data_IF_967244864716
#
_entry.id   IF_967244864716
#
_cell.length_a   1.000
_cell.length_b   1.000
_cell.length_c   1.000
_cell.angle_alpha   90.00
_cell.angle_beta   90.00
_cell.angle_gamma   90.00
#
_symmetry.space_group_name_H-M   'P 1'
#
loop_
_entity.id
_entity.type
_entity.pdbx_description
1 polymer ?
#
# COMPACT_ATOMS: atom_id res chain seq x y z
N UNK A 1 -9.20 32.15 -30.42
CA UNK A 1 -8.11 31.05 -30.41
C UNK A 1 -8.51 29.38 -30.07
N UNK A 2 -9.08 28.77 -31.06
CA UNK A 2 -9.31 27.21 -30.45
C UNK A 2 -8.36 26.56 -30.36
N UNK A 3 -8.29 25.98 -28.66
CA UNK A 3 -7.28 24.81 -28.96
C UNK A 3 -7.99 23.80 -28.09
N UNK A 4 -8.86 22.61 -28.48
CA UNK A 4 -8.81 21.20 -28.51
C UNK A 4 -8.78 20.52 -29.24
N UNK A 5 -7.50 19.87 -30.22
CA UNK A 5 -7.13 18.79 -30.95
C UNK A 5 -6.84 18.06 -30.23
N UNK A 6 -7.06 16.97 -29.27
CA UNK A 6 -7.17 15.90 -28.94
C UNK A 6 -6.29 14.96 -30.51
N UNK A 7 -5.36 14.43 -30.70
CA UNK A 7 -5.20 14.00 -31.68
C UNK A 7 -5.70 12.39 -31.67
N UNK A 8 -6.40 11.85 -32.61
CA UNK A 8 -6.96 10.88 -32.72
C UNK A 8 -6.20 9.91 -33.82
N UNK A 9 -5.14 8.95 -32.64
CA UNK A 9 -4.48 7.91 -33.07
C UNK A 9 -4.83 6.91 -33.39
N UNK A 10 -5.20 6.32 -34.41
CA UNK A 10 -5.35 4.57 -34.79
C UNK A 10 -4.31 3.66 -33.53
N UNK A 11 -4.43 3.57 -32.65
CA UNK A 11 -3.57 2.41 -32.64
C UNK A 11 -4.37 1.25 -32.30
N UNK A 12 -3.93 0.03 -33.14
CA UNK A 12 -4.09 -1.43 -33.27
C UNK A 12 -3.74 -1.81 -32.01
N UNK A 13 -4.71 -2.89 -31.56
CA UNK A 13 -4.73 -3.98 -30.21
C UNK A 13 -3.31 -4.53 -30.40
N UNK A 14 -2.69 -4.92 -31.16
CA UNK A 14 -1.38 -5.85 -31.48
C UNK A 14 -0.28 -5.05 -30.77
N UNK A 15 -0.19 -3.58 -30.82
CA UNK A 15 0.77 -2.78 -30.20
C UNK A 15 0.31 -2.38 -28.63
N UNK A 16 -0.48 -2.54 -28.40
CA UNK A 16 -0.88 -2.54 -26.61
C UNK A 16 -0.28 -3.91 -25.77
N UNK A 17 0.00 -5.12 -26.43
CA UNK A 17 0.42 -6.10 -26.23
C UNK A 17 1.70 -6.01 -26.02
N UNK A 18 2.53 -4.86 -26.88
CA UNK A 18 4.04 -5.29 -26.68
C UNK A 18 4.63 -4.25 -25.99
N UNK A 19 3.70 -3.49 -25.32
CA UNK A 19 4.31 -2.73 -23.86
C UNK A 19 4.33 -3.28 -22.89
N UNK A 20 3.43 -4.46 -22.73
CA UNK A 20 3.28 -5.40 -21.85
C UNK A 20 4.02 -6.47 -21.09
N UNK A 21 5.17 -6.74 -22.71
CA UNK A 21 5.93 -7.90 -21.90
C UNK A 21 7.12 -7.92 -22.15
N UNK A 22 7.55 -6.87 -21.83
CA UNK A 22 8.90 -5.96 -21.23
C UNK A 22 9.23 -6.35 -19.83
N UNK A 23 8.26 -6.43 -19.29
CA UNK A 23 8.47 -6.74 -17.39
C UNK A 23 8.75 -8.00 -17.13
N UNK A 24 8.03 -9.20 -18.04
CA UNK A 24 7.80 -10.59 -17.58
C UNK A 24 9.00 -11.60 -18.56
N UNK A 25 9.98 -11.57 -18.94
CA UNK A 25 10.24 -13.19 -19.49
C UNK A 25 11.81 -13.49 -18.98
N UNK A 26 12.42 -14.77 -18.65
CA UNK A 26 13.04 -15.35 -19.65
C UNK A 26 11.66 -16.59 -20.00
N UNK A 27 11.71 -17.10 -20.90
CA UNK A 27 11.05 -18.53 -21.33
C UNK A 27 11.57 -19.66 -20.26
N UNK A 28 11.04 -20.81 -20.30
CA UNK A 28 11.11 -22.21 -20.82
C UNK A 28 10.16 -22.67 -21.43
N UNK A 29 9.73 -23.64 -22.74
CA UNK A 29 9.13 -24.30 -23.19
C UNK A 29 9.31 -25.37 -22.71
N UNK A 30 7.73 -26.60 -22.82
CA UNK A 30 7.96 -27.82 -23.71
C UNK A 30 6.37 -27.84 -24.14
N UNK A 31 6.14 -28.72 -25.27
CA UNK A 31 5.41 -29.24 -25.66
C UNK A 31 4.89 -30.58 -25.69
N UNK A 32 4.15 -30.75 -25.27
CA UNK A 32 3.11 -31.55 -26.05
C UNK A 32 1.87 -32.08 -26.70
N UNK A 33 1.20 -31.89 -27.07
CA UNK A 33 -0.35 -32.45 -28.05
C UNK A 33 -0.43 -33.38 -27.56
N UNK A 34 -1.46 -33.98 -26.72
CA UNK A 34 -2.31 -34.82 -27.43
C UNK A 34 -4.01 -35.22 -27.70
N UNK A 35 -4.63 -35.14 -28.83
CA UNK A 35 -6.08 -35.38 -29.12
C UNK A 35 -6.09 -36.56 -28.99
N UNK A 36 -7.92 -36.79 -28.99
CA UNK A 36 -9.09 -37.53 -29.09
C UNK A 36 -10.47 -37.30 -28.80
N UNK A 37 -11.07 -36.95 -29.30
CA UNK A 37 -12.97 -37.55 -29.84
C UNK A 37 -13.64 -37.86 -29.16
N UNK A 38 -15.03 -36.97 -29.07
CA UNK A 38 -16.34 -37.65 -28.68
C UNK A 38 -17.40 -37.30 -29.87
N UNK A 39 -17.90 -38.66 -30.29
CA UNK A 39 -18.64 -39.19 -31.73
C UNK A 39 -20.34 -37.81 -31.92
N UNK A 40 -20.56 -38.22 -32.96
CA UNK A 40 -21.86 -37.63 -33.06
C UNK A 40 -22.49 -38.88 -33.11
N UNK A 41 -24.27 -38.62 -33.08
CA UNK A 41 -25.31 -39.82 -33.28
C UNK A 41 -26.86 -39.10 -33.03
N UNK A 42 -27.01 -38.67 -34.74
CA UNK A 42 -28.23 -38.63 -35.56
C UNK A 42 -29.54 -39.39 -34.85
N UNK A 43 -30.57 -38.32 -34.75
CA UNK A 43 -31.93 -39.42 -34.90
C UNK A 43 -33.20 -38.99 -34.43
N UNK A 44 -34.01 -38.56 -34.97
CA UNK A 44 -35.46 -38.66 -35.13
C UNK A 44 -36.08 -37.42 -34.90
N UNK A 45 -37.55 -36.63 -35.38
CA UNK A 45 -38.08 -35.79 -35.66
C UNK A 45 -39.63 -36.24 -35.17
N UNK A 46 -40.14 -36.17 -34.44
CA UNK A 46 -41.74 -35.73 -34.39
C UNK A 46 -42.54 -34.56 -34.90
N UNK A 47 -43.85 -34.54 -35.76
CA UNK A 47 -44.70 -33.45 -36.20
C UNK A 47 -45.44 -33.20 -34.70
N UNK A 48 -45.93 -31.47 -35.28
CA UNK A 48 -47.09 -30.66 -35.09
C UNK A 48 -48.09 -31.20 -34.09
N UNK A 49 -48.34 -30.13 -33.64
CA UNK A 49 -49.77 -29.30 -33.16
C UNK A 49 -49.44 -28.17 -32.92
N UNK A 50 -49.95 -27.03 -34.03
CA UNK A 50 -50.82 -25.62 -33.48
C UNK A 50 -51.84 -25.52 -32.46
N UNK A 51 -51.85 -24.81 -31.79
CA UNK A 51 -53.17 -24.06 -31.67
C UNK A 51 -52.98 -22.88 -31.25
N UNK A 52 -53.13 -21.38 -32.16
CA UNK A 52 -53.03 -20.46 -32.55
C UNK A 52 -54.34 -20.09 -31.14
N UNK A 53 -53.99 -18.75 -30.45
CA UNK A 53 -54.66 -17.89 -29.80
C UNK A 53 -54.62 -16.47 -30.17
N UNK A 54 -54.85 -15.94 -30.58
CA UNK A 54 -55.16 -14.22 -30.57
C UNK A 54 -55.76 -13.77 -30.05
N UNK A 55 -54.54 -13.16 -29.02
CA UNK A 55 -55.17 -11.52 -28.24
C UNK A 55 -53.90 -10.66 -28.78
N UNK A 56 -54.74 -9.74 -29.31
CA UNK A 56 -54.02 -8.29 -29.91
C UNK A 56 -54.27 -8.03 -28.40
N UNK A 57 -52.82 -7.47 -28.15
CA UNK A 57 -52.46 -6.10 -27.09
C UNK A 57 -51.66 -5.48 -27.96
N UNK A 58 -52.19 -4.38 -28.25
CA UNK A 58 -51.71 -2.82 -28.48
C UNK A 58 -50.47 -3.01 -27.38
N UNK A 59 -49.47 -3.36 -27.67
CA UNK A 59 -47.89 -2.87 -26.89
C UNK A 59 -47.48 -1.45 -27.28
N UNK A 60 -47.59 -0.66 -26.32
CA UNK A 60 -47.04 0.81 -26.96
C UNK A 60 -45.64 0.59 -26.69
N UNK A 61 -44.86 0.74 -27.98
CA UNK A 61 -43.88 0.25 -28.36
C UNK A 61 -42.77 1.59 -27.58
N UNK A 62 -42.74 1.36 -25.91
CA UNK A 62 -41.49 1.90 -25.28
C UNK A 62 -40.23 1.80 -26.22
N UNK A 63 -39.66 2.47 -27.21
CA UNK A 63 -38.63 2.20 -27.13
C UNK A 63 -37.48 2.66 -25.78
N UNK A 64 -37.26 1.97 -25.59
CA UNK A 64 -36.25 1.90 -24.37
C UNK A 64 -34.73 2.10 -25.13
N UNK A 65 -34.99 3.54 -25.75
CA UNK A 65 -33.33 4.07 -26.39
C UNK A 65 -32.31 3.60 -24.65
N UNK A 66 -31.65 2.59 -24.31
CA UNK A 66 -30.42 2.16 -24.76
C UNK A 66 -29.45 3.13 -24.41
N UNK A 67 -28.89 3.79 -23.95
CA UNK A 67 -28.16 5.05 -24.20
C UNK A 67 -26.43 4.71 -24.42
N UNK A 68 -25.92 5.28 -24.88
CA UNK A 68 -24.80 4.12 -25.83
C UNK A 68 -24.12 4.28 -24.10
N UNK A 69 -22.89 2.48 -24.15
CA UNK A 69 -22.61 2.76 -23.11
C UNK A 69 -21.10 3.57 -22.78
N UNK A 70 -21.14 4.03 -21.40
CA UNK A 70 -20.39 4.97 -20.98
C UNK A 70 -18.97 4.98 -21.43
N UNK A 71 -18.54 6.20 -21.91
CA UNK A 71 -16.98 5.78 -22.54
C UNK A 71 -15.97 5.56 -21.18
N UNK A 72 -14.81 5.49 -21.29
CA UNK A 72 -14.02 5.68 -20.12
C UNK A 72 -13.14 6.92 -19.67
N UNK A 73 -13.30 7.47 -20.71
CA UNK A 73 -13.28 9.16 -20.30
C UNK A 73 -14.87 10.26 -19.61
N UNK A 74 -15.47 9.18 -19.55
CA UNK A 74 -17.12 9.82 -19.02
C UNK A 74 -17.05 9.18 -17.68
N UNK A 75 -16.05 9.63 -16.40
CA UNK A 75 -16.06 9.53 -15.25
C UNK A 75 -16.87 10.03 -14.24
N UNK A 76 -17.57 10.98 -14.00
CA UNK A 76 -18.78 11.76 -13.62
C UNK A 76 -19.93 10.91 -12.70
N UNK A 77 -19.75 11.07 -11.79
CA UNK A 77 -20.69 10.26 -11.08
C UNK A 77 -20.16 8.72 -10.44
N UNK A 78 -19.34 8.05 -11.49
CA UNK A 78 -18.43 6.63 -11.06
C UNK A 78 -17.94 6.54 -9.70
N UNK A 79 -17.88 5.11 -9.55
CA UNK A 79 -17.03 4.75 -8.11
C UNK A 79 -15.80 4.12 -9.11
N UNK A 80 -14.94 3.98 -8.43
CA UNK A 80 -13.57 2.84 -8.82
C UNK A 80 -12.93 2.31 -7.46
N UNK A 81 -12.84 1.09 -7.29
CA UNK A 81 -11.72 0.32 -6.13
C UNK A 81 -11.12 -0.43 -6.58
N UNK A 82 -9.96 -0.49 -5.90
CA UNK A 82 -8.56 -0.69 -6.07
C UNK A 82 -7.63 -0.95 -5.24
N UNK A 83 -6.82 -2.07 -5.20
CA UNK A 83 -6.07 -3.06 -4.58
C UNK A 83 -4.62 -3.26 -5.09
N UNK A 84 -3.55 -3.04 -4.14
CA UNK A 84 -2.14 -3.29 -4.53
C UNK A 84 -1.44 -3.51 -3.65
N UNK A 85 -0.29 -3.54 -3.71
CA UNK A 85 1.00 -3.86 -3.26
C UNK A 85 1.92 -2.75 -3.54
N UNK A 86 2.68 -2.33 -2.72
CA UNK A 86 3.76 -1.23 -1.90
C UNK A 86 5.59 -1.65 -2.03
N UNK A 87 6.34 -0.83 -2.21
CA UNK A 87 7.15 -1.05 -1.42
C UNK A 87 7.77 0.37 -1.61
N UNK A 88 8.31 0.66 -0.19
CA UNK A 88 8.83 1.81 0.79
C UNK A 88 10.28 2.12 0.79
N UNK A 89 10.56 3.51 0.81
CA UNK A 89 11.52 4.29 0.76
C UNK A 89 11.48 5.22 2.20
N UNK A 90 12.45 5.13 3.28
CA UNK A 90 12.06 6.51 4.21
C UNK A 90 13.63 7.30 4.39
N UNK A 91 13.49 8.68 4.29
CA UNK A 91 14.96 9.48 5.19
C UNK A 91 14.99 8.99 6.51
N UNK A 92 16.42 9.60 6.34
CA UNK A 92 16.88 9.36 7.93
C UNK A 92 15.81 10.26 9.04
N UNK A 93 16.17 9.81 10.47
CA UNK A 93 14.97 10.24 11.14
C UNK A 93 15.54 10.51 12.56
N UNK A 94 14.82 11.58 13.25
CA UNK A 94 15.20 11.31 14.66
C UNK A 94 14.57 10.69 15.23
N UNK A 95 14.93 10.32 16.69
CA UNK A 95 13.75 9.44 17.54
C UNK A 95 14.23 10.03 19.04
N UNK A 96 13.06 10.73 19.26
CA UNK A 96 12.95 10.91 20.78
C UNK A 96 12.55 9.98 21.40
N UNK A 97 13.02 9.55 22.78
CA UNK A 97 12.52 8.80 23.48
C UNK A 97 12.13 9.46 25.01
N UNK A 98 11.27 9.43 25.49
CA UNK A 98 10.79 9.66 27.20
C UNK A 98 10.32 8.84 27.71
N UNK A 99 10.32 8.82 29.37
CA UNK A 99 9.63 8.02 30.40
C UNK A 99 10.65 8.38 31.83
N UNK A 100 9.81 7.33 32.49
CA UNK A 100 10.25 7.87 34.13
C UNK A 100 12.00 7.48 33.77
N UNK A 101 12.48 8.57 34.35
CA UNK A 101 14.14 8.21 34.17
C UNK A 101 14.75 8.21 32.70
N UNK A 102 14.60 8.37 32.03
CA UNK A 102 14.90 8.69 30.53
C UNK A 102 14.39 9.69 29.47
N UNK A 103 15.65 10.77 29.11
CA UNK A 103 14.83 11.59 28.10
C UNK A 103 16.35 11.71 27.03
N UNK A 104 16.10 11.08 25.86
CA UNK A 104 17.03 11.05 24.62
C UNK A 104 16.85 10.67 23.82
N UNK A 105 17.31 11.57 22.74
CA UNK A 105 17.15 11.55 21.11
C UNK A 105 18.37 10.38 20.37
N UNK A 106 18.15 9.73 19.56
CA UNK A 106 18.86 9.10 18.46
C UNK A 106 18.62 10.10 17.08
N UNK A 107 19.85 10.19 16.64
CA UNK A 107 19.88 11.27 15.36
C UNK A 107 20.58 10.03 14.01
N UNK A 108 19.30 10.56 13.04
CA UNK A 108 19.69 10.38 12.07
C UNK A 108 19.64 8.96 11.51
N UNK A 109 18.69 8.59 12.29
CA UNK A 109 18.26 6.71 12.10
C UNK A 109 17.73 6.57 10.82
N UNK A 110 18.25 5.20 10.42
CA UNK A 110 18.04 4.33 9.16
C UNK A 110 17.37 3.50 9.49
N UNK A 111 15.80 3.77 8.21
CA UNK A 111 15.05 2.41 7.90
C UNK A 111 14.96 1.90 7.18
N UNK A 112 14.14 0.94 6.89
CA UNK A 112 14.39 -0.18 5.68
C UNK A 112 12.96 -0.56 5.47
N UNK A 113 12.74 -0.77 4.38
CA UNK A 113 11.39 -1.42 3.82
C UNK A 113 11.30 -3.30 4.34
N UNK A 114 10.33 -3.52 4.64
CA UNK A 114 10.07 -5.05 5.00
C UNK A 114 9.44 -5.99 4.19
N UNK A 115 9.51 -6.11 2.78
CA UNK A 115 8.47 -6.50 2.32
C UNK A 115 8.15 -8.17 2.45
N UNK A 116 7.46 -8.59 2.53
CA UNK A 116 7.13 -10.06 2.26
C UNK A 116 7.73 -10.90 0.96
N UNK A 117 8.40 -11.85 1.42
CA UNK A 117 9.16 -12.44 -0.13
C UNK A 117 7.98 -13.20 -0.89
N UNK A 118 7.99 -12.68 -1.87
CA UNK A 118 6.78 -13.23 -3.10
C UNK A 118 6.48 -14.46 -2.87
N UNK A 119 5.57 -14.70 -2.37
CA UNK A 119 4.76 -16.34 -2.41
C UNK A 119 3.35 -16.01 -2.88
N UNK A 120 2.47 -16.45 -4.08
CA UNK A 120 1.32 -16.60 -4.39
C UNK A 120 0.54 -17.01 -3.26
N UNK A 121 0.62 -17.86 -2.89
CA UNK A 121 -0.50 -18.47 -1.79
C UNK A 121 -0.12 -17.66 -0.56
N UNK A 122 0.50 -16.52 -0.45
CA UNK A 122 0.31 -15.14 0.32
C UNK A 122 -0.22 -14.41 -0.19
N UNK A 123 0.42 -13.76 -0.94
CA UNK A 123 -0.48 -12.80 -2.08
C UNK A 123 -1.60 -12.81 -2.46
N UNK A 124 -2.02 -13.91 -2.76
CA UNK A 124 -3.51 -14.13 -3.27
C UNK A 124 -4.09 -14.84 -2.49
N UNK A 125 -3.97 -14.83 -0.96
CA UNK A 125 -5.32 -15.30 -0.36
C UNK A 125 -5.86 -14.69 0.41
N UNK A 126 -6.88 -14.33 0.28
CA UNK A 126 -7.58 -13.17 1.54
C UNK A 126 -7.28 -13.58 2.62
N UNK A 127 -7.35 -14.49 3.55
CA UNK A 127 -6.90 -14.46 4.66
C UNK A 127 -5.86 -14.24 5.04
N UNK A 128 -4.21 -13.99 4.26
CA UNK A 128 -3.42 -13.32 4.79
C UNK A 128 -3.07 -12.15 4.12
N UNK A 129 -4.12 -11.30 3.99
CA UNK A 129 -3.98 -9.68 3.53
C UNK A 129 -3.19 -8.98 4.16
N UNK A 130 -3.02 -9.19 5.38
CA UNK A 130 -2.70 -8.38 6.41
C UNK A 130 -0.99 -8.45 6.62
N UNK A 131 -0.40 -10.05 5.97
CA UNK A 131 1.02 -10.74 5.78
C UNK A 131 1.73 -9.47 4.87
N UNK A 132 1.40 -9.28 3.59
CA UNK A 132 2.14 -8.61 2.93
C UNK A 132 1.92 -6.54 3.20
N UNK A 133 2.63 -5.99 2.70
CA UNK A 133 2.63 -4.87 2.57
C UNK A 133 1.32 -4.76 1.75
N UNK A 134 0.51 -4.10 1.97
CA UNK A 134 -0.97 -3.45 0.47
C UNK A 134 -1.80 -2.27 1.02
N UNK A 135 -1.78 -1.62 -0.23
CA UNK A 135 -2.83 -0.57 -0.33
C UNK A 135 -4.11 -0.59 -0.94
N UNK A 136 -5.30 -0.10 -0.19
CA UNK A 136 -6.54 -0.17 -1.16
C UNK A 136 -6.53 1.33 -1.29
N UNK A 137 -7.87 1.68 -2.10
CA UNK A 137 -8.33 2.97 -2.54
C UNK A 137 -9.72 2.82 -3.29
N UNK A 138 -10.64 3.85 -2.95
CA UNK A 138 -12.13 3.96 -3.27
C UNK A 138 -11.94 4.89 -3.59
N UNK A 139 -12.01 5.67 -4.84
CA UNK A 139 -12.04 6.99 -5.78
C UNK A 139 -13.76 7.03 -5.96
N UNK A 140 -14.31 8.15 -5.94
CA UNK A 140 -15.33 9.13 -6.08
C UNK A 140 -15.21 10.28 -7.44
N UNK A 141 -15.90 9.89 -8.86
CA UNK A 141 -15.42 11.19 -9.55
C UNK A 141 -16.35 12.18 -9.67
N UNK A 142 -16.19 13.14 -9.16
CA UNK A 142 -17.46 14.56 -8.90
C UNK A 142 -17.59 14.83 -10.08
N UNK A 143 -16.36 14.70 -11.34
CA UNK A 143 -16.71 15.35 -12.17
C UNK A 143 -15.66 14.31 -13.67
N UNK A 144 -15.14 14.25 -14.76
CA UNK A 144 -14.74 13.11 -15.42
C UNK A 144 -13.26 13.49 -15.48
N UNK A 145 -13.15 14.51 -14.94
CA UNK A 145 -11.33 14.33 -14.14
C UNK A 145 -11.01 14.68 -12.76
N UNK A 146 -12.09 15.29 -12.14
CA UNK A 146 -11.64 15.45 -10.98
C UNK A 146 -12.34 14.56 -9.94
N UNK A 147 -11.42 13.71 -8.79
CA UNK A 147 -12.02 12.75 -7.97
C UNK A 147 -12.11 13.38 -6.35
N UNK A 148 -12.47 12.70 -5.78
CA UNK A 148 -12.35 12.35 -3.95
C UNK A 148 -11.66 10.90 -4.06
N UNK A 149 -10.62 10.57 -3.21
CA UNK A 149 -10.37 9.27 -2.80
C UNK A 149 -9.93 9.03 -1.42
N UNK A 150 -10.64 7.97 -0.57
CA UNK A 150 -10.21 7.11 0.63
C UNK A 150 -9.30 6.06 0.14
N UNK A 151 -8.51 5.91 1.25
CA UNK A 151 -7.21 4.85 1.09
C UNK A 151 -6.65 4.57 2.12
N UNK A 152 -6.37 3.11 2.02
CA UNK A 152 -5.45 3.25 3.32
C UNK A 152 -3.89 2.84 2.95
N UNK A 153 -2.69 2.79 2.73
CA UNK A 153 -1.64 2.14 2.60
C UNK A 153 -0.44 1.43 3.93
N UNK A 154 -0.30 -0.18 3.99
CA UNK A 154 -0.23 -0.74 5.34
C UNK A 154 1.39 -0.84 5.03
N UNK A 155 1.94 0.54 4.84
CA UNK A 155 3.35 0.65 4.98
C UNK A 155 4.20 -0.33 6.34
N UNK A 156 5.99 -0.46 6.13
CA UNK A 156 6.25 -1.36 6.92
C UNK A 156 7.73 -0.52 7.55
N UNK A 157 7.64 0.12 8.63
CA UNK A 157 9.02 0.33 8.78
C UNK A 157 10.03 -0.36 9.74
N UNK A 158 11.38 -0.88 9.61
CA UNK A 158 12.10 -1.12 10.22
C UNK A 158 13.60 -0.30 10.39
N UNK A 159 13.37 -0.01 11.74
CA UNK A 159 15.11 0.21 12.12
C UNK A 159 16.19 -0.92 11.80
N UNK A 160 17.24 -0.24 11.27
CA UNK A 160 18.26 -0.72 11.39
C UNK A 160 18.90 -1.18 12.34
N UNK A 161 19.28 -2.63 11.85
CA UNK A 161 19.81 -3.52 13.42
C UNK A 161 21.36 -3.32 13.31
N UNK A 162 22.03 -2.61 14.21
CA UNK A 162 23.77 -2.20 14.40
C UNK A 162 24.44 -1.02 13.96
N UNK A 163 23.15 -0.26 13.07
CA UNK A 163 23.72 1.27 12.88
C UNK A 163 24.42 1.98 13.93
N UNK A 164 24.93 2.73 13.74
CA UNK A 164 25.63 3.66 14.29
C UNK A 164 25.14 4.93 14.06
N UNK A 165 24.41 5.54 14.84
CA UNK A 165 23.52 6.81 15.75
C UNK A 165 24.09 7.86 17.09
N UNK A 166 23.95 9.12 16.64
CA UNK A 166 24.71 9.91 17.88
C UNK A 166 23.46 9.81 18.68
N UNK A 167 24.04 9.69 19.77
CA UNK A 167 22.68 9.66 20.88
C UNK A 167 22.77 11.13 21.96
N UNK A 168 21.89 11.44 22.40
CA UNK A 168 21.93 13.01 23.17
C UNK A 168 21.05 12.56 24.14
N UNK A 169 21.16 13.48 25.35
CA UNK A 169 19.94 13.23 26.59
C UNK A 169 20.48 12.54 27.46
N UNK A 170 19.73 11.97 28.28
CA UNK A 170 19.75 11.31 29.99
C UNK A 170 19.49 10.06 29.91
N UNK A 171 19.77 9.18 30.47
CA UNK A 171 19.21 7.30 31.18
C UNK A 171 19.74 7.49 32.15
N UNK A 172 18.87 6.94 33.08
CA UNK A 172 18.97 6.90 34.35
C UNK A 172 19.05 5.30 34.50
N UNK A 173 20.76 5.18 35.33
CA UNK A 173 20.85 3.41 35.28
C UNK A 173 19.43 2.67 35.61
N UNK A 174 18.66 3.10 36.48
CA UNK A 174 17.71 2.67 37.35
C UNK A 174 16.67 2.43 36.08
N UNK A 175 16.88 2.98 35.03
CA UNK A 175 15.10 2.87 34.07
C UNK A 175 15.99 1.48 33.04
N UNK A 176 17.42 1.38 32.91
CA UNK A 176 17.99 0.39 32.15
C UNK A 176 17.60 -0.93 33.31
N UNK A 177 17.83 -1.13 34.46
CA UNK A 177 18.03 -2.32 35.40
C UNK A 177 16.64 -2.10 35.81
N UNK A 178 15.53 -1.71 35.70
CA UNK A 178 14.32 -1.78 35.74
C UNK A 178 13.53 -2.70 34.36
N UNK A 179 14.11 -2.12 33.46
CA UNK A 179 13.81 -2.80 31.93
C UNK A 179 14.35 -4.34 31.65
N UNK A 180 15.38 -4.70 32.72
CA UNK A 180 16.09 -5.60 32.47
C UNK A 180 14.69 -6.81 33.41
N UNK A 181 14.05 -6.46 34.51
CA UNK A 181 13.92 -7.76 34.79
C UNK A 181 12.27 -7.81 34.14
N UNK A 182 11.63 -7.12 33.05
CA UNK A 182 10.81 -7.32 31.80
C UNK A 182 11.60 -7.98 30.86
N UNK A 183 12.72 -7.92 30.97
CA UNK A 183 13.22 -8.22 29.20
C UNK A 183 12.86 -9.40 28.55
N UNK A 184 12.60 -8.91 27.23
CA UNK A 184 12.19 -9.63 26.09
C UNK A 184 12.65 -11.21 25.99
N UNK A 185 12.17 -12.34 25.56
CA UNK A 185 12.82 -13.53 25.21
C UNK A 185 14.17 -12.88 23.84
N UNK A 186 13.66 -12.43 22.68
CA UNK A 186 14.20 -12.14 21.69
C UNK A 186 15.64 -11.25 22.64
N UNK A 187 15.56 -10.19 23.33
CA UNK A 187 16.58 -9.47 23.93
C UNK A 187 17.65 -10.15 24.78
N UNK A 188 16.78 -11.04 25.79
CA UNK A 188 17.73 -11.76 27.03
C UNK A 188 19.17 -12.53 26.46
N UNK A 189 18.74 -12.71 25.14
CA UNK A 189 20.38 -13.38 24.38
C UNK A 189 21.48 -12.67 24.64
N UNK A 190 20.95 -11.08 24.16
CA UNK A 190 22.21 -9.90 24.39
C UNK A 190 22.67 -9.75 25.10
N UNK A 191 21.12 -9.49 26.29
CA UNK A 191 21.97 -9.38 28.18
C UNK A 191 23.07 -10.22 28.05
N UNK A 192 22.51 -11.56 28.15
CA UNK A 192 23.53 -13.00 28.30
C UNK A 192 25.25 -12.81 27.38
N UNK A 193 24.94 -12.77 26.38
CA UNK A 193 26.45 -12.81 25.41
C UNK A 193 26.98 -11.41 26.05
N UNK A 194 26.69 -10.17 26.14
CA UNK A 194 27.02 -8.97 26.57
C UNK A 194 26.85 -8.11 27.55
N UNK A 195 27.10 -8.64 28.35
CA UNK A 195 26.42 -7.94 30.23
C UNK A 195 26.77 -6.85 30.50
N UNK A 196 27.78 -6.30 29.90
CA UNK A 196 28.00 -4.89 30.41
C UNK A 196 27.79 -3.88 29.00
N UNK A 197 27.48 -4.46 28.05
CA UNK A 197 27.72 -3.43 27.03
C UNK A 197 26.46 -2.32 27.17
N UNK A 198 25.44 -2.45 28.22
CA UNK A 198 23.98 -1.66 28.28
C UNK A 198 24.83 -0.53 29.20
N UNK A 199 26.23 -0.98 30.21
CA UNK A 199 27.15 0.34 30.88
C UNK A 199 27.41 1.62 30.08
N UNK A 200 27.82 1.65 28.68
CA UNK A 200 27.83 2.71 27.89
C UNK A 200 26.78 3.25 27.61
N UNK A 201 25.37 3.04 27.95
CA UNK A 201 24.36 3.75 27.74
C UNK A 201 24.13 4.93 29.37
N UNK A 202 24.64 4.36 30.27
CA UNK A 202 24.58 5.37 31.09
C UNK A 202 24.81 6.53 31.50
N UNK A 203 23.89 7.82 32.07
CA UNK A 203 24.03 9.01 32.40
C UNK A 203 23.51 10.24 31.25
N UNK A 204 24.75 10.98 30.90
CA UNK A 204 24.50 11.87 30.18
C UNK A 204 25.28 11.66 28.74
N UNK A 205 24.36 12.38 27.42
CA UNK A 205 25.28 11.55 26.32
C UNK A 205 25.13 13.31 25.72
N UNK A 206 25.80 13.72 25.08
CA UNK A 206 26.29 14.67 24.35
C UNK A 206 26.44 15.18 22.62
N UNK A 207 25.92 13.65 22.07
CA UNK A 207 26.27 13.22 20.49
C UNK A 207 27.13 12.59 20.11
N UNK A 208 27.80 11.70 21.00
CA UNK A 208 28.99 10.29 21.06
C UNK A 208 27.81 9.44 20.37
N UNK A 209 28.72 8.89 19.23
CA UNK A 209 28.35 7.92 18.66
C UNK A 209 28.14 6.48 19.44
N UNK A 210 27.05 5.76 19.22
CA UNK A 210 27.06 4.15 19.48
C UNK A 210 26.22 3.83 18.39
N UNK A 211 26.97 2.22 18.72
CA UNK A 211 26.13 1.32 17.77
C UNK A 211 24.53 0.77 18.19
N UNK A 212 23.75 1.06 17.96
CA UNK A 212 22.24 0.76 17.82
C UNK A 212 22.33 -0.86 18.34
N UNK A 213 22.69 -1.26 19.38
CA UNK A 213 22.58 -3.04 19.42
C UNK A 213 21.06 -3.79 19.51
N UNK A 214 20.57 -4.54 19.73
CA UNK A 214 18.90 -5.69 19.76
C UNK A 214 18.92 -5.40 21.26
N UNK A 215 20.37 -5.75 21.72
CA UNK A 215 19.34 -5.59 23.73
C UNK A 215 19.51 -3.64 24.13
N UNK A 216 19.55 -2.85 23.25
CA UNK A 216 19.48 -1.06 23.47
C UNK A 216 17.95 -0.78 23.16
N UNK A 217 18.37 -1.37 21.60
CA UNK A 217 16.63 -0.55 20.85
C UNK A 217 15.97 -1.53 19.67
N UNK A 218 15.11 -2.34 19.76
CA UNK A 218 14.65 -2.42 18.59
C UNK A 218 13.08 -2.07 18.12
N UNK A 219 13.24 -1.08 16.93
CA UNK A 219 12.29 -0.77 16.42
C UNK A 219 11.77 -0.29 15.00
N UNK A 220 10.28 -0.82 15.13
CA UNK A 220 9.77 -1.42 14.03
C UNK A 220 8.57 -1.71 13.61
N UNK A 221 7.48 -0.42 12.88
CA UNK A 221 6.44 -0.71 12.84
C UNK A 221 5.81 -1.44 11.49
N UNK A 222 5.90 -2.86 12.06
CA UNK A 222 5.84 -3.89 11.09
C UNK A 222 4.77 -4.81 10.62
N UNK A 223 3.82 -4.34 11.90
CA UNK A 223 2.26 -4.83 11.91
C UNK A 223 1.69 -3.46 11.75
N UNK A 224 1.91 -2.50 10.78
CA UNK A 224 1.28 -1.42 10.27
C UNK A 224 1.93 -0.17 10.57
N UNK A 225 2.77 0.52 9.72
CA UNK A 225 2.70 2.07 9.84
C UNK A 225 1.23 2.49 8.96
N UNK A 226 0.18 2.33 9.73
CA UNK A 226 -0.87 2.84 8.27
C UNK A 226 -1.77 3.66 8.08
N UNK A 227 -1.01 4.41 7.09
CA UNK A 227 -1.36 5.49 6.55
C UNK A 227 -2.72 5.63 6.51
N UNK A 228 -3.72 5.97 7.22
CA UNK A 228 -5.55 6.61 6.43
C UNK A 228 -5.39 7.82 5.76
N UNK A 229 -5.84 8.17 4.45
CA UNK A 229 -5.50 9.01 3.73
C UNK A 229 -7.38 9.28 3.54
N UNK A 230 -7.53 10.50 3.07
CA UNK A 230 -8.56 11.59 1.85
C UNK A 230 -7.74 12.30 0.86
N UNK A 231 -7.68 11.79 -0.22
CA UNK A 231 -7.81 12.70 -1.77
C UNK A 231 -8.28 13.48 -2.04
N UNK A 232 -7.53 14.43 -2.76
CA UNK A 232 -8.28 15.17 -3.93
C UNK A 232 -7.36 14.93 -4.96
N UNK A 233 -7.61 14.80 -6.22
CA UNK A 233 -7.35 14.77 -7.36
C UNK A 233 -7.65 14.65 -8.74
N UNK A 234 -6.61 14.46 -9.65
CA UNK A 234 -7.01 14.32 -11.13
C UNK A 234 -6.79 13.48 -11.69
N UNK A 235 -7.61 12.78 -13.01
CA UNK A 235 -7.09 12.17 -14.00
C UNK A 235 -7.40 12.71 -15.33
N UNK A 236 -6.63 12.46 -15.88
CA UNK A 236 -5.92 13.37 -17.48
C UNK A 236 -5.74 12.50 -18.32
N UNK A 237 -6.99 11.68 -19.29
CA UNK A 237 -6.45 11.13 -20.11
C UNK A 237 -5.82 11.24 -21.65
N UNK A 238 -4.65 10.20 -21.34
CA UNK A 238 -3.80 10.58 -22.66
C UNK A 238 -3.88 10.63 -23.96
N UNK A 239 -4.49 9.11 -23.68
CA UNK A 239 -5.00 8.54 -25.07
C UNK A 239 -5.81 7.65 -24.57
N UNK A 240 -7.08 7.90 -25.74
CA UNK A 240 -8.09 6.89 -25.80
C UNK A 240 -8.57 6.08 -26.59
N UNK A 241 -9.11 5.08 -26.67
CA UNK A 241 -9.10 4.35 -28.06
C UNK A 241 -10.53 4.51 -28.62
N UNK A 242 -10.65 4.57 -30.21
CA UNK A 242 -11.80 5.07 -30.54
C UNK A 242 -12.99 4.36 -30.42
N UNK A 243 -12.83 3.42 -30.00
CA UNK A 243 -14.55 2.48 -29.03
C UNK A 243 -14.56 2.93 -27.78
N UNK A 244 -13.76 4.25 -27.20
CA UNK A 244 -13.89 4.39 -25.91
C UNK A 244 -13.56 3.66 -24.71
N UNK A 245 -13.25 2.45 -24.72
CA UNK A 245 -13.62 1.48 -24.39
C UNK A 245 -12.11 1.27 -23.16
N UNK A 246 -10.60 1.74 -23.55
CA UNK A 246 -9.49 1.68 -23.25
C UNK A 246 -9.21 3.22 -23.01
N UNK A 247 -7.98 3.36 -21.88
CA UNK A 247 -7.49 4.74 -21.77
C UNK A 247 -5.85 4.38 -21.37
N UNK A 248 -5.18 5.26 -21.68
CA UNK A 248 -4.07 5.87 -21.05
C UNK A 248 -3.74 6.83 -20.56
N UNK A 249 -3.91 6.86 -18.93
CA UNK A 249 -4.25 8.10 -17.97
C UNK A 249 -3.34 8.94 -17.18
N UNK A 250 -2.76 9.89 -17.32
CA UNK A 250 -2.03 10.39 -16.14
C UNK A 250 -2.95 10.64 -14.93
N UNK A 251 -2.87 9.97 -13.48
CA UNK A 251 -3.55 10.45 -12.44
C UNK A 251 -2.00 11.54 -11.40
N UNK A 252 -2.67 12.37 -11.04
CA UNK A 252 -2.18 13.11 -9.65
C UNK A 252 -2.96 13.42 -8.57
N UNK A 253 -3.01 13.23 -7.52
CA UNK A 253 -3.28 13.22 -6.13
C UNK A 253 -2.42 14.25 -5.12
N UNK A 254 -3.49 14.87 -3.92
CA UNK A 254 -2.99 14.78 -2.81
C UNK A 254 -3.73 14.99 -1.68
N UNK A 255 -3.31 14.54 -0.73
CA UNK A 255 -4.12 14.42 0.42
C UNK A 255 -3.40 14.38 1.87
N UNK A 256 -4.25 13.83 2.99
CA UNK A 256 -3.90 13.64 3.89
C UNK A 256 -4.31 13.11 5.09
N UNK A 257 -4.10 12.58 6.75
CA UNK A 257 -4.65 11.86 7.16
C UNK A 257 -4.29 11.02 8.09
N UNK A 258 -4.67 10.64 9.37
CA UNK A 258 -4.20 9.83 10.51
C UNK A 258 -3.28 8.55 10.36
N UNK A 259 -2.57 8.41 11.28
CA UNK A 259 -1.42 7.28 11.21
C UNK A 259 -2.16 6.60 12.27
N UNK A 260 -2.34 5.12 12.36
CA UNK A 260 -2.33 3.93 13.15
C UNK A 260 -1.04 3.41 13.08
N UNK A 261 -0.21 3.50 14.19
CA UNK A 261 1.05 2.64 14.40
C UNK A 261 1.07 1.40 15.14
N UNK A 262 1.09 0.22 14.71
CA UNK A 262 1.46 -1.00 15.62
C UNK A 262 2.87 -1.39 15.62
N UNK A 263 3.10 -0.44 16.84
CA UNK A 263 4.61 -0.51 17.15
C UNK A 263 5.32 -1.60 17.42
N UNK A 264 6.19 -2.66 17.04
CA UNK A 264 7.17 -3.23 18.19
C UNK A 264 8.88 -2.87 18.36
N UNK A 265 8.64 -2.33 19.97
CA UNK A 265 9.84 -1.76 20.35
C UNK A 265 10.36 -2.31 21.52
N UNK A 266 11.54 -2.68 21.32
CA UNK A 266 12.30 -2.89 23.23
C UNK A 266 13.54 -1.97 22.89
N UNK A 267 13.18 -1.31 24.15
CA UNK A 267 14.12 -0.54 24.47
C UNK A 267 14.77 -0.89 26.24
N UNK A 268 16.02 -0.73 26.08
CA UNK A 268 16.17 -1.63 27.50
C UNK A 268 16.54 -3.16 27.30
N UNK A 269 16.05 -3.92 26.00
CA UNK A 269 15.55 -4.99 26.47
C UNK A 269 14.12 -5.55 26.67
N UNK A 270 13.32 -4.44 27.21
CA UNK A 270 11.74 -4.56 27.56
C UNK A 270 11.23 -4.43 26.51
N UNK A 271 9.83 -5.02 26.38
CA UNK A 271 8.59 -4.41 25.83
C UNK A 271 8.32 -5.68 24.93
N UNK A 272 7.28 -5.12 24.38
CA UNK A 272 6.59 -6.27 23.14
C UNK A 272 5.95 -5.59 22.15
N UNK A 273 5.26 -5.95 20.96
CA UNK A 273 4.72 -5.84 19.92
C UNK A 273 3.26 -5.30 20.52
N UNK A 274 3.19 -3.53 20.30
CA UNK A 274 1.91 -2.87 20.69
C UNK A 274 0.88 -3.59 20.38
N UNK A 275 -0.19 -2.26 20.71
CA UNK A 275 -1.38 -2.53 19.94
C UNK A 275 -1.36 -1.59 19.10
N UNK A 276 -2.89 -1.62 18.53
CA UNK A 276 -2.99 -0.12 17.42
C UNK A 276 -3.01 1.08 18.07
N UNK A 277 -2.58 1.90 18.12
CA UNK A 277 -2.52 3.52 18.66
C UNK A 277 -2.26 4.30 17.11
N UNK A 278 -3.15 5.35 17.92
CA UNK A 278 -3.31 6.49 16.84
C UNK A 278 -1.93 7.16 17.32
N UNK A 279 -1.12 7.22 16.17
CA UNK A 279 0.63 7.73 16.65
C UNK A 279 1.03 9.29 16.25
N UNK A 280 -0.18 9.33 14.90
CA UNK A 280 0.26 10.68 14.38
C UNK A 280 -0.32 11.14 13.23
N UNK A 281 -0.05 11.75 12.00
CA UNK A 281 -0.67 12.56 10.69
C UNK A 281 0.56 12.17 9.36
N UNK A 282 0.02 12.26 8.55
CA UNK A 282 0.75 12.19 7.27
C UNK A 282 -0.02 13.08 6.37
N UNK A 283 0.46 13.47 5.41
CA UNK A 283 0.52 14.33 4.17
C UNK A 283 1.41 13.33 2.98
N UNK A 284 0.57 13.38 2.01
CA UNK A 284 1.27 12.78 0.79
C UNK A 284 1.00 13.59 -0.61
N UNK A 285 1.89 13.09 -1.56
CA UNK A 285 1.53 13.85 -2.97
C UNK A 285 1.38 12.21 -3.87
N UNK A 286 0.53 12.08 -5.09
CA UNK A 286 0.50 10.72 -5.81
C UNK A 286 0.35 11.42 -7.05
N UNK A 287 1.23 10.47 -7.58
CA UNK A 287 1.67 10.93 -9.23
C UNK A 287 1.17 9.00 -9.98
N UNK A 288 0.20 8.56 -10.89
CA UNK A 288 0.68 7.80 -11.43
C UNK A 288 0.46 7.68 -12.73
N UNK A 289 0.54 6.27 -13.93
CA UNK A 289 0.42 5.90 -15.06
C UNK A 289 -0.78 4.83 -15.09
N UNK A 290 -2.17 5.26 -15.25
CA UNK A 290 -3.49 4.62 -15.31
C UNK A 290 -3.60 3.61 -16.65
N UNK A 291 -3.69 2.70 -16.76
CA UNK A 291 -4.18 1.79 -18.16
C UNK A 291 -5.78 0.94 -18.00
N UNK A 292 -7.00 1.94 -18.29
CA UNK A 292 -7.89 1.32 -18.48
C UNK A 292 -8.11 0.37 -19.03
N UNK A 293 -8.99 -0.76 -19.17
CA UNK A 293 -8.91 -2.29 -19.87
C UNK A 293 -10.84 -2.23 -19.89
N UNK A 294 -11.21 -2.43 -21.28
CA UNK A 294 -12.83 -2.83 -21.26
C UNK A 294 -13.70 -2.09 -20.51
N UNK A 295 -13.16 -0.60 -20.24
CA UNK A 295 -13.92 0.09 -19.22
C UNK A 295 -14.03 -0.03 -17.87
N UNK A 296 -13.69 -1.43 -17.60
CA UNK A 296 -14.17 -1.63 -16.31
C UNK A 296 -13.00 -2.37 -15.81
N UNK A 297 -12.10 -2.59 -15.87
CA UNK A 297 -10.85 -2.86 -15.24
C UNK A 297 -9.75 -2.04 -15.39
N UNK A 298 -8.98 -1.84 -14.51
CA UNK A 298 -7.84 -0.85 -14.48
C UNK A 298 -6.36 -1.62 -14.08
N UNK A 299 -5.27 -1.62 -14.81
CA UNK A 299 -3.90 -1.48 -13.80
C UNK A 299 -3.23 -0.29 -13.61
N UNK A 300 -2.67 0.32 -12.01
CA UNK A 300 -2.51 1.81 -12.39
C UNK A 300 -1.08 1.64 -11.56
N UNK A 301 0.04 2.11 -12.25
CA UNK A 301 1.93 2.12 -11.46
C UNK A 301 1.61 3.50 -11.18
N UNK A 302 2.15 3.43 -10.15
CA UNK A 302 2.23 4.65 -9.19
C UNK A 302 3.20 5.08 -8.04
N UNK A 303 3.70 6.34 -7.83
CA UNK A 303 4.53 6.45 -6.70
C UNK A 303 3.65 7.63 -5.73
N UNK A 304 3.62 7.25 -4.79
CA UNK A 304 3.31 8.27 -3.57
C UNK A 304 4.42 9.33 -2.53
N UNK A 305 4.27 10.18 -2.37
CA UNK A 305 5.25 10.89 -1.87
C UNK A 305 4.97 11.49 -0.41
N UNK A 306 5.51 11.64 0.38
CA UNK A 306 4.78 12.54 1.93
C UNK A 306 5.77 12.68 2.82
N UNK A 307 5.20 13.47 3.83
CA UNK A 307 5.91 13.10 5.41
C UNK A 307 5.11 12.90 6.39
N UNK A 308 5.19 12.02 7.45
CA UNK A 308 4.51 11.55 8.53
C UNK A 308 5.55 12.35 9.98
N UNK A 309 4.49 12.46 10.81
CA UNK A 309 4.51 12.84 12.29
C UNK A 309 4.21 12.11 13.33
N UNK A 310 5.12 11.46 13.82
CA UNK A 310 4.60 10.84 14.83
C UNK A 310 4.65 11.52 16.52
N UNK A 311 3.71 12.01 17.08
CA UNK A 311 4.54 12.44 18.32
C UNK A 311 4.04 11.76 19.28
N UNK A 312 3.47 10.25 19.13
CA UNK A 312 3.14 9.86 20.14
C UNK A 312 2.93 7.97 19.94
N UNK A 313 4.03 7.17 19.98
CA UNK A 313 4.56 6.21 19.63
C UNK A 313 4.92 5.41 20.81
N UNK A 314 3.50 4.09 21.18
CA UNK A 314 4.03 3.43 22.12
C UNK A 314 5.83 2.94 22.14
N UNK A 315 6.47 2.42 23.37
CA UNK A 315 7.71 1.97 23.33
C UNK A 315 7.63 0.54 24.16
N UNK A 316 8.08 0.12 25.29
CA UNK A 316 8.60 -0.31 26.29
C UNK A 316 6.74 -1.16 26.79
N UNK A 317 5.34 -0.59 26.16
CA UNK A 317 4.28 -1.06 26.95
C UNK A 317 3.45 -0.45 28.03
N UNK A 318 4.50 0.18 28.79
CA UNK A 318 4.55 1.25 29.81
C UNK A 318 3.96 2.41 29.29
N UNK A 319 3.15 3.10 30.55
CA UNK A 319 1.64 4.07 29.99
C UNK A 319 2.53 5.44 29.72
N UNK A 320 3.33 5.42 30.18
CA UNK A 320 4.63 7.06 30.12
C UNK A 320 5.44 7.01 29.62
N UNK A 321 5.72 5.69 28.66
CA UNK A 321 7.15 5.58 27.76
C UNK A 321 6.80 5.80 26.69
N UNK A 322 7.37 6.55 25.93
CA UNK A 322 7.01 7.34 24.61
C UNK A 322 8.22 7.69 23.77
N UNK A 323 8.01 7.24 22.36
CA UNK A 323 8.30 7.55 21.12
C UNK A 323 7.94 9.05 20.88
N UNK A 324 8.65 9.98 20.04
CA UNK A 324 8.52 10.79 19.10
C UNK A 324 9.34 10.79 17.85
N UNK A 325 8.46 10.77 16.50
CA UNK A 325 9.16 10.87 15.01
C UNK A 325 8.77 11.37 14.09
N UNK A 326 9.63 12.23 13.05
CA UNK A 326 9.08 12.29 11.95
C UNK A 326 9.86 12.15 10.81
N UNK A 327 9.69 11.93 9.62
CA UNK A 327 10.34 11.60 8.28
C UNK A 327 9.62 11.27 7.17
N UNK A 328 10.45 11.62 5.94
CA UNK A 328 9.69 11.59 4.57
C UNK A 328 9.62 9.79 4.44
N UNK A 329 8.92 9.79 3.25
CA UNK A 329 8.51 8.37 2.96
C UNK A 329 8.62 8.86 0.80
N UNK A 330 9.01 7.99 0.76
CA UNK A 330 8.61 7.08 -0.84
C UNK A 330 7.95 5.69 -1.00
N UNK A 331 7.05 5.94 -1.88
CA UNK A 331 6.03 4.45 -1.96
C UNK A 331 6.07 4.37 -3.59
N UNK A 332 6.62 3.12 -4.20
CA UNK A 332 5.88 2.85 -5.25
C UNK A 332 4.67 1.60 -5.40
N UNK A 333 3.69 1.82 -6.17
CA UNK A 333 2.58 1.18 -5.71
C UNK A 333 2.55 0.37 -6.81
N UNK A 334 1.71 -0.59 -7.18
CA UNK A 334 1.16 -1.31 -8.40
C UNK A 334 -0.07 -1.64 -7.72
N UNK A 335 -1.30 -1.07 -8.68
CA UNK A 335 -2.88 -1.17 -8.21
C UNK A 335 -3.09 -1.91 -9.69
N UNK A 336 -3.77 -2.78 -9.08
CA UNK A 336 -5.01 -3.50 -9.98
C UNK A 336 -6.73 -3.57 -9.51
N UNK A 337 -8.04 -2.88 -9.97
CA UNK A 337 -8.68 -2.36 -9.83
C UNK A 337 -10.09 -2.07 -10.85
N UNK A 338 -11.33 -2.36 -10.27
CA UNK A 338 -12.43 -2.14 -11.01
C UNK A 338 -13.15 -0.61 -11.25
N UNK A 339 -13.90 -0.20 -12.20
CA UNK A 339 -14.71 1.23 -12.23
C UNK A 339 -15.90 0.48 -12.13
N UNK A 340 -16.83 1.26 -11.38
CA UNK A 340 -17.95 0.77 -10.76
C UNK A 340 -18.95 1.36 -11.50
#
# INVERSE_FOLDING_TARGET
MNSNQTRNIKISLKNFVYILVFCFSPFSMFSQSQTKNTTQQEGVSLIRINSETQTEQVLSNHVETKEPPKRVDQKKGTWSFQWGYNRDSYTQSDINFHGPGYKFTLKDVVAKDKPERFNPSVYLNPSLWEIPQYNFRLTYYFTDRFFLAFGQDHMKYVMSRGQAANIYGYIDPFSIQRAHLGTSSESAVYLYLFPDAYKKLEGYHNGETINVTPDFLKFEHTDGLNFLYMDVGTIQPILISSNGENALSFVASVGAGPIICRSDVRLFGEGKNNHFHASGYGVSGYVASRVDVYRFAFFELGAKGGYVDLPNILTNGHSKDRASQNFGFLELVVFGGVNL
#
